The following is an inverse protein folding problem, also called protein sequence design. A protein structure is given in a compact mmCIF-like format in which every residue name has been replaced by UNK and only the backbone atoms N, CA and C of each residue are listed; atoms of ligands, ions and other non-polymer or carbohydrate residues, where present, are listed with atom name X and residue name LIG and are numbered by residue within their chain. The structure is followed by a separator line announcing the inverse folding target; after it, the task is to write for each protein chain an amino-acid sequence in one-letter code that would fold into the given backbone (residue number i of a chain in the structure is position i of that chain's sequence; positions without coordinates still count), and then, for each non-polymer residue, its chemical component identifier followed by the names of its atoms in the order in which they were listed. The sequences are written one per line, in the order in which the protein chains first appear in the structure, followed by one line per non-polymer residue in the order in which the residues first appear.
data_IF_797511175483
#
_entry.id   IF_797511175483
#
_cell.length_a   1.000
_cell.length_b   1.000
_cell.length_c   1.000
_cell.angle_alpha   90.00
_cell.angle_beta   90.00
_cell.angle_gamma   90.00
#
_symmetry.space_group_name_H-M   'P 1'
#
loop_
_entity.id
_entity.type
_entity.pdbx_description
1 polymer ?
#
# COMPACT_ATOMS: atom_id res chain seq x y z
N UNK A 1 -2.96 -5.06 30.55
CA UNK A 1 -2.95 -5.00 29.16
C UNK A 1 -1.76 -4.22 28.67
N UNK A 2 -0.90 -4.89 28.05
CA UNK A 2 0.31 -3.69 27.33
C UNK A 2 -0.26 -3.83 25.82
N UNK A 3 -0.55 -2.49 25.86
CA UNK A 3 -0.30 -2.07 24.28
C UNK A 3 1.20 -2.35 23.76
N UNK A 4 1.11 -3.38 23.08
CA UNK A 4 2.74 -3.83 21.95
C UNK A 4 2.54 -2.97 21.20
N UNK A 5 3.24 -2.05 21.23
CA UNK A 5 3.69 -0.79 20.13
C UNK A 5 4.06 -1.41 18.98
N UNK A 6 3.85 -2.52 18.79
CA UNK A 6 4.23 -3.11 17.06
C UNK A 6 3.22 -3.42 16.00
N UNK A 7 3.51 -3.39 14.76
CA UNK A 7 2.63 -3.60 14.03
C UNK A 7 1.45 -2.81 13.44
N UNK A 8 2.11 -2.10 12.96
CA UNK A 8 0.94 -0.73 12.19
C UNK A 8 1.49 -0.60 11.46
N UNK A 9 1.52 -0.85 10.23
CA UNK A 9 1.82 -0.62 8.58
C UNK A 9 2.58 -2.14 8.13
N UNK A 10 2.17 -3.09 8.80
CA UNK A 10 3.58 -3.86 8.26
C UNK A 10 3.22 -5.18 7.20
N UNK A 11 2.05 -4.91 6.66
CA UNK A 11 1.40 -5.80 5.88
C UNK A 11 1.45 -5.58 4.32
N UNK A 12 1.77 -6.96 4.12
CA UNK A 12 1.91 -6.78 2.27
C UNK A 12 0.56 -6.81 1.52
N UNK A 13 0.99 -6.44 0.25
CA UNK A 13 -0.29 -6.41 -0.69
C UNK A 13 0.49 -7.23 -1.77
N UNK A 14 -0.33 -8.39 -1.78
CA UNK A 14 -0.22 -9.02 -4.07
C UNK A 14 -1.30 -8.91 -4.02
N UNK A 15 -0.43 -8.99 -5.63
CA UNK A 15 -1.61 -8.37 -6.81
C UNK A 15 -1.32 -9.30 -7.85
N UNK A 16 -1.66 -10.10 -8.32
CA UNK A 16 -1.86 -10.71 -9.92
C UNK A 16 -2.74 -10.04 -10.96
N UNK A 17 -2.47 -9.20 -11.87
CA UNK A 17 -3.22 -8.82 -12.94
C UNK A 17 -2.78 -8.99 -14.29
N UNK A 18 -3.50 -8.98 -15.21
CA UNK A 18 -3.52 -8.78 -16.86
C UNK A 18 -2.51 -8.00 -17.00
N UNK A 19 -1.71 -8.35 -18.30
CA UNK A 19 -1.09 -6.92 -18.84
C UNK A 19 -1.71 -5.74 -19.03
N UNK A 20 -3.29 -5.60 -19.14
CA UNK A 20 -4.03 -4.58 -19.33
C UNK A 20 -4.22 -3.55 -18.03
N UNK A 21 -4.17 -4.54 -16.62
CA UNK A 21 -4.13 -3.92 -15.86
C UNK A 21 -5.43 -4.31 -14.96
N UNK A 22 -5.93 -5.52 -15.16
CA UNK A 22 -7.04 -5.50 -14.44
C UNK A 22 -6.59 -6.98 -13.73
N UNK A 23 -7.00 -6.49 -12.62
CA UNK A 23 -6.91 -7.42 -11.15
C UNK A 23 -7.80 -8.96 -11.60
N UNK A 24 -6.42 -9.80 -11.18
CA UNK A 24 -7.08 -11.58 -10.81
C UNK A 24 -7.22 -11.53 -9.83
N UNK A 25 -6.21 -11.38 -8.92
CA UNK A 25 -5.93 -11.89 -7.45
C UNK A 25 -5.38 -10.74 -6.80
N UNK A 26 -6.11 -9.81 -5.92
CA UNK A 26 -5.19 -9.15 -4.46
C UNK A 26 -5.27 -9.65 -3.19
N UNK A 27 -4.78 -10.00 -2.70
CA UNK A 27 -4.39 -9.96 -1.22
C UNK A 27 -3.74 -9.15 -0.66
N UNK A 28 -4.43 -7.96 0.58
CA UNK A 28 -5.73 -8.96 0.68
C UNK A 28 -7.00 -8.09 0.25
N UNK A 29 -7.67 -9.08 -0.02
CA UNK A 29 -8.86 -8.90 -0.63
C UNK A 29 -9.86 -7.14 0.18
N UNK A 30 -9.45 -6.40 -0.59
CA UNK A 30 -10.45 -5.03 -0.05
C UNK A 30 -11.05 -4.37 -1.26
N UNK A 31 -12.20 -3.24 -1.31
CA UNK A 31 -13.18 -2.96 -1.80
C UNK A 31 -11.59 -2.40 -3.28
N UNK A 32 -11.06 -1.60 -2.56
CA UNK A 32 -10.28 -0.47 -2.88
C UNK A 32 -8.70 -1.47 -3.92
N UNK A 33 -8.85 -3.03 -4.08
CA UNK A 33 -8.22 -3.69 -4.73
C UNK A 33 -7.32 -3.22 -6.05
N UNK A 34 -8.91 -2.95 -7.04
CA UNK A 34 -9.04 -2.67 -8.19
C UNK A 34 -7.77 -1.58 -8.16
N UNK A 35 -7.88 -0.56 -7.50
CA UNK A 35 -7.16 0.64 -7.40
C UNK A 35 -5.69 0.68 -7.47
N UNK A 36 -5.15 -0.16 -6.65
CA UNK A 36 -3.71 -0.83 -6.24
C UNK A 36 -3.43 -1.51 -7.93
N UNK A 37 -4.34 -2.07 -8.61
CA UNK A 37 -3.62 -2.49 -10.02
C UNK A 37 -3.75 -1.47 -10.75
N UNK A 38 -4.35 -0.42 -10.95
CA UNK A 38 -3.76 0.52 -12.05
C UNK A 38 -2.96 1.30 -11.38
N UNK A 39 -2.35 1.63 -9.90
CA UNK A 39 -1.73 2.18 -9.74
C UNK A 39 -0.24 1.45 -10.05
N UNK A 40 -0.33 0.44 -10.31
CA UNK A 40 1.06 -0.52 -10.06
C UNK A 40 0.99 -0.79 -11.57
N UNK A 41 0.31 -0.89 -12.47
CA UNK A 41 -0.08 -1.09 -14.08
C UNK A 41 0.42 0.71 -14.72
N UNK A 42 0.32 1.74 -13.88
CA UNK A 42 0.81 3.13 -14.27
C UNK A 42 2.19 3.07 -14.47
N UNK A 43 2.61 2.75 -12.99
CA UNK A 43 3.98 2.58 -12.70
C UNK A 43 4.71 1.64 -13.96
N UNK A 44 4.32 0.28 -14.18
CA UNK A 44 4.63 -0.60 -14.94
C UNK A 44 5.22 0.10 -16.38
N UNK A 45 3.79 0.44 -16.88
CA UNK A 45 3.60 1.27 -18.26
C UNK A 45 4.75 2.35 -18.80
N UNK A 46 5.08 3.23 -17.54
CA UNK A 46 5.69 4.38 -17.72
C UNK A 46 7.44 3.55 -17.48
N UNK A 47 7.72 2.74 -16.76
CA UNK A 47 8.84 2.01 -17.40
C UNK A 47 9.39 1.44 -18.50
N UNK A 48 8.32 0.34 -18.66
CA UNK A 48 8.63 -0.23 -19.89
C UNK A 48 8.74 0.34 -21.42
N UNK A 49 8.06 1.70 -21.41
CA UNK A 49 8.05 3.13 -22.84
C UNK A 49 9.53 3.09 -22.53
N UNK A 50 10.30 3.58 -21.14
CA UNK A 50 11.55 4.01 -20.65
C UNK A 50 12.79 2.92 -21.20
N UNK A 51 12.91 1.63 -20.61
CA UNK A 51 13.60 0.32 -20.69
C UNK A 51 12.91 -0.69 -21.19
N UNK A 52 13.71 -1.85 -22.05
CA UNK A 52 13.67 -3.15 -22.16
C UNK A 52 13.92 -3.85 -21.03
N UNK A 53 12.70 -4.08 -20.90
CA UNK A 53 12.46 -4.46 -18.89
C UNK A 53 12.07 -6.62 -18.95
N UNK A 54 11.49 -7.05 -20.64
CA UNK A 54 11.07 -7.93 -20.36
C UNK A 54 11.54 -9.15 -19.13
N UNK A 55 10.77 -9.68 -18.64
CA UNK A 55 11.10 -10.93 -17.67
C UNK A 55 11.99 -10.90 -16.39
N UNK A 56 11.84 -9.88 -16.64
CA UNK A 56 12.99 -8.82 -14.83
C UNK A 56 12.55 -8.12 -13.67
N UNK A 57 12.32 -9.03 -12.92
CA UNK A 57 11.80 -7.99 -11.68
C UNK A 57 11.86 -6.35 -11.78
N UNK A 58 10.87 -5.46 -11.63
CA UNK A 58 11.43 -4.10 -11.71
C UNK A 58 11.44 -4.00 -10.16
N UNK A 59 11.64 -2.70 -9.76
CA UNK A 59 11.83 -2.47 -7.99
C UNK A 59 11.53 -1.23 -8.05
N UNK A 60 10.80 -0.64 -7.53
CA UNK A 60 10.48 0.68 -6.96
C UNK A 60 10.71 0.62 -5.47
N UNK A 61 11.28 1.71 -5.00
CA UNK A 61 11.40 2.15 -3.67
C UNK A 61 10.54 3.04 -3.05
N UNK A 62 9.49 3.07 -2.25
CA UNK A 62 8.37 3.94 -2.24
C UNK A 62 8.48 4.43 -0.53
N UNK A 63 9.21 5.18 -0.12
CA UNK A 63 9.41 5.67 1.16
C UNK A 63 9.34 4.36 1.97
N UNK A 64 9.44 3.88 3.13
CA UNK A 64 9.80 2.89 3.81
C UNK A 64 8.60 1.66 3.34
N UNK A 65 8.68 1.55 2.08
CA UNK A 65 8.25 -0.15 1.45
C UNK A 65 9.03 0.03 -0.04
N UNK A 66 8.51 -1.03 -0.71
CA UNK A 66 9.38 -1.28 -1.94
C UNK A 66 8.06 -2.12 -2.25
N UNK A 67 8.23 -1.69 -4.22
CA UNK A 67 7.50 -2.51 -5.06
C UNK A 67 8.04 -3.22 -5.93
N UNK A 68 8.06 -4.76 -5.77
CA UNK A 68 8.49 -5.37 -6.87
C UNK A 68 7.58 -5.89 -7.82
N UNK A 69 7.70 -5.21 -9.12
CA UNK A 69 7.03 -6.40 -9.73
C UNK A 69 7.63 -6.98 -11.26
N UNK A 70 7.22 -8.19 -11.48
CA UNK A 70 7.34 -9.14 -12.49
C UNK A 70 6.50 -8.76 -13.71
N UNK A 71 6.87 -8.36 -14.47
CA UNK A 71 5.86 -8.45 -15.93
C UNK A 71 5.92 -9.89 -16.80
N UNK A 72 5.17 -10.67 -17.19
CA UNK A 72 5.14 -11.76 -17.75
C UNK A 72 3.97 -11.58 -19.47
N UNK A 73 3.98 -12.41 -19.81
CA UNK A 73 2.83 -12.28 -21.55
C UNK A 73 1.89 -11.79 -21.12
N UNK A 74 0.74 -12.51 -20.42
CA UNK A 74 -0.33 -11.65 -20.11
C UNK A 74 -0.64 -11.44 -18.35
N UNK A 75 0.41 -11.76 -17.77
CA UNK A 75 -0.23 -11.65 -16.65
C UNK A 75 0.92 -10.43 -15.49
N UNK A 76 0.69 -9.61 -14.84
CA UNK A 76 1.92 -8.71 -14.31
C UNK A 76 1.70 -9.23 -12.64
N UNK A 77 2.86 -9.86 -11.94
CA UNK A 77 2.74 -9.77 -10.38
C UNK A 77 3.40 -8.67 -10.20
N UNK A 78 2.88 -8.01 -8.49
CA UNK A 78 3.17 -7.01 -7.87
C UNK A 78 2.86 -7.54 -6.60
N UNK A 79 4.42 -7.20 -5.68
CA UNK A 79 4.07 -7.56 -4.15
C UNK A 79 4.72 -5.71 -3.64
N UNK A 80 3.91 -5.59 -2.91
CA UNK A 80 4.16 -4.30 -2.55
C UNK A 80 4.29 -4.33 -0.30
N UNK A 81 5.71 -4.27 -0.08
CA UNK A 81 6.02 -4.80 1.29
C UNK A 81 6.94 -3.91 1.74
N UNK A 82 6.82 -3.39 3.47
CA UNK A 82 7.81 -2.96 3.70
C UNK A 82 9.32 -3.25 3.69
N UNK A 83 10.00 -2.23 3.76
CA UNK A 83 11.48 -2.49 3.16
C UNK A 83 12.29 -3.66 4.13
N UNK A 84 11.30 -4.04 4.81
CA UNK A 84 12.27 -4.88 6.13
C UNK A 84 12.03 -6.13 6.25
N UNK A 85 11.26 -6.56 5.23
CA UNK A 85 11.06 -7.64 4.10
C UNK A 85 11.85 -8.10 3.16
N UNK A 86 12.46 -6.76 2.77
CA UNK A 86 13.04 -7.09 1.08
C UNK A 86 13.40 -8.41 0.89
N UNK A 87 14.01 -9.49 1.61
CA UNK A 87 14.39 -10.63 1.64
C UNK A 87 13.88 -11.75 1.31
N UNK A 88 12.51 -11.55 2.21
CA UNK A 88 11.40 -11.80 1.75
C UNK A 88 10.59 -11.97 0.68
N UNK A 89 10.69 -10.74 0.30
CA UNK A 89 9.89 -10.14 -0.79
C UNK A 89 10.66 -10.60 -2.46
N UNK A 90 11.91 -10.95 -2.08
CA UNK A 90 12.95 -11.09 -2.96
C UNK A 90 12.87 -12.52 -3.80
N UNK A 91 12.77 -13.60 -2.40
CA UNK A 91 12.55 -14.83 -2.64
C UNK A 91 10.89 -15.56 -3.15
N UNK A 92 9.88 -14.31 -2.63
CA UNK A 92 8.78 -14.42 -3.25
C UNK A 92 8.62 -14.32 -4.62
N UNK A 93 8.74 -13.50 -5.57
CA UNK A 93 9.17 -13.25 -6.34
C UNK A 93 9.87 -13.91 -7.74
N UNK A 94 10.91 -14.94 -7.12
CA UNK A 94 11.48 -16.12 -7.48
C UNK A 94 10.97 -17.29 -7.72
N UNK A 95 10.04 -17.44 -6.68
CA UNK A 95 9.42 -18.80 -6.60
C UNK A 95 8.29 -18.55 -7.10
N UNK A 96 7.23 -17.38 -7.11
CA UNK A 96 5.96 -17.12 -8.12
C UNK A 96 5.91 -17.58 -9.40
N UNK A 97 7.36 -17.40 -10.06
CA UNK A 97 7.40 -17.69 -11.20
C UNK A 97 6.61 -18.81 -11.36
N UNK A 98 6.67 -19.75 -11.35
CA UNK A 98 6.17 -21.87 -11.56
C UNK A 98 4.92 -21.48 -11.06
N UNK A 99 4.32 -20.50 -10.12
CA UNK A 99 2.95 -20.36 -9.91
C UNK A 99 2.33 -19.70 -11.45
N UNK A 100 3.01 -18.63 -11.55
CA UNK A 100 2.38 -17.50 -13.05
C UNK A 100 2.29 -18.07 -14.22
N UNK A 101 3.96 -19.30 -14.75
CA UNK A 101 3.71 -19.55 -15.82
C UNK A 101 2.90 -20.49 -15.97
N UNK A 102 2.34 -21.22 -14.98
CA UNK A 102 0.80 -22.00 -14.92
C UNK A 102 -0.22 -21.59 -15.32
N UNK A 103 -0.38 -19.73 -14.41
CA UNK A 103 -1.38 -19.44 -14.49
C UNK A 103 -1.03 -18.66 -16.21
N UNK A 104 -0.25 -18.59 -16.53
CA UNK A 104 -0.45 -17.56 -17.72
C UNK A 104 -0.40 -18.33 -18.93
N UNK A 105 -0.12 -19.40 -18.87
CA UNK A 105 -1.00 -20.23 -20.15
C UNK A 105 -2.42 -20.08 -20.38
N UNK A 106 -3.01 -20.34 -19.10
CA UNK A 106 -4.52 -21.04 -18.98
C UNK A 106 -5.23 -19.26 -19.07
N UNK A 107 -4.23 -18.11 -19.29
CA UNK A 107 -5.76 -16.94 -19.79
C UNK A 107 -5.80 -16.89 -21.15
N UNK A 108 -6.78 -17.48 -21.51
CA UNK A 108 -7.19 -16.99 -22.96
C UNK A 108 -6.92 -15.67 -23.66
N UNK A 109 -7.21 -15.24 -24.85
CA UNK A 109 -6.52 -14.21 -25.70
C UNK A 109 -7.28 -12.91 -24.82
N UNK A 110 -8.55 -13.43 -24.54
CA UNK A 110 -9.78 -12.06 -24.05
C UNK A 110 -9.62 -12.12 -22.53
N UNK A 111 -8.62 -12.52 -21.79
CA UNK A 111 -8.37 -12.03 -19.88
C UNK A 111 -9.16 -12.94 -19.37
N UNK A 112 -9.99 -13.94 -19.96
CA UNK A 112 -10.76 -14.65 -19.30
C UNK A 112 -9.77 -15.99 -18.15
N UNK A 113 -10.23 -15.79 -17.11
CA UNK A 113 -9.56 -17.01 -16.21
C UNK A 113 -10.84 -17.77 -15.58
N UNK A 114 -10.60 -18.93 -15.64
CA UNK A 114 -11.57 -19.80 -14.78
C UNK A 114 -11.76 -19.54 -13.22
N UNK A 115 -12.76 -19.66 -13.02
CA UNK A 115 -13.13 -19.45 -11.61
C UNK A 115 -11.75 -20.34 -10.39
N UNK A 116 -12.13 -21.77 -11.01
CA UNK A 116 -11.11 -22.86 -9.95
C UNK A 116 -9.61 -22.59 -10.01
N UNK A 117 -9.50 -21.94 -11.03
CA UNK A 117 -7.84 -21.94 -11.45
C UNK A 117 -7.75 -20.78 -10.38
N UNK A 118 -8.54 -19.98 -10.71
CA UNK A 118 -8.45 -18.24 -9.62
C UNK A 118 -8.52 -18.78 -8.18
N UNK A 119 -9.38 -19.41 -7.39
CA UNK A 119 -9.21 -20.17 -6.41
C UNK A 119 -7.53 -21.08 -5.77
N UNK A 120 -7.00 -21.80 -7.11
CA UNK A 120 -6.31 -22.50 -6.44
C UNK A 120 -4.81 -21.59 -6.63
N UNK A 121 -5.38 -20.48 -7.59
CA UNK A 121 -3.62 -19.62 -7.59
C UNK A 121 -3.97 -19.48 -6.45
N UNK A 122 -4.97 -18.42 -5.93
CA UNK A 122 -4.71 -17.43 -4.34
C UNK A 122 -4.49 -18.38 -3.87
N UNK A 123 -5.04 -19.54 -3.51
CA UNK A 123 -4.61 -20.54 -2.07
C UNK A 123 -2.76 -20.64 -2.42
N UNK A 124 -2.45 -20.99 -3.81
CA UNK A 124 -0.43 -21.12 -3.72
C UNK A 124 -0.39 -19.79 -3.37
N UNK A 125 -0.52 -19.18 -3.80
CA UNK A 125 0.20 -17.57 -3.40
C UNK A 125 0.27 -17.48 -2.33
N UNK A 126 -0.94 -17.24 -1.72
CA UNK A 126 -1.37 -17.51 -0.12
C UNK A 126 -0.13 -18.31 0.78
N UNK A 127 -0.26 -19.17 0.34
CA UNK A 127 0.80 -20.25 0.96
C UNK A 127 2.10 -20.02 0.63
N UNK A 128 2.62 -19.57 -0.61
CA UNK A 128 4.27 -19.53 -0.53
C UNK A 128 4.67 -18.17 0.17
N UNK A 129 3.29 -17.31 -0.02
CA UNK A 129 4.08 -15.65 0.62
C UNK A 129 3.76 -16.10 2.17
N UNK A 130 3.16 -17.11 2.95
CA UNK A 130 3.25 -17.53 4.41
C UNK A 130 4.60 -18.18 4.55
N UNK A 131 5.02 -19.08 3.51
CA UNK A 131 6.29 -19.78 3.65
C UNK A 131 7.46 -19.01 3.55
N UNK A 132 7.39 -17.92 2.62
CA UNK A 132 9.02 -17.29 2.83
C UNK A 132 8.33 -16.04 3.88
N UNK A 133 7.67 -16.44 4.86
CA UNK A 133 7.58 -15.47 6.03
C UNK A 133 6.75 -13.91 5.50
N UNK A 134 6.42 -13.86 4.85
CA UNK A 134 5.35 -12.34 4.42
C UNK A 134 3.90 -12.22 5.05
N UNK A 135 4.08 -10.83 5.70
CA UNK A 135 2.84 -10.36 6.51
C UNK A 135 1.87 -10.15 5.40
N UNK A 136 0.96 -11.05 5.10
CA UNK A 136 0.04 -11.29 4.88
C UNK A 136 -1.02 -10.92 6.03
N UNK A 137 -1.00 -9.69 6.32
CA UNK A 137 -2.51 -9.17 7.39
C UNK A 137 -3.26 -7.70 6.61
N UNK A 138 -4.41 -7.62 6.90
CA UNK A 138 -5.30 -6.32 6.91
C UNK A 138 -4.99 -5.56 7.86
N UNK A 139 -4.77 -6.10 9.41
CA UNK A 139 -5.06 -5.42 10.29
C UNK A 139 -3.61 -4.68 10.41
N UNK A 140 -4.15 -3.37 10.67
CA UNK A 140 -3.33 -2.21 11.00
C UNK A 140 -2.71 -1.56 9.33
N UNK A 141 -3.08 -2.31 8.47
CA UNK A 141 -2.67 -1.98 6.41
C UNK A 141 -3.70 -0.40 6.85
N UNK A 142 -2.76 0.99 6.52
CA UNK A 142 -4.05 1.64 6.47
C UNK A 142 -3.42 2.51 4.92
N UNK A 143 -4.42 1.97 3.88
CA UNK A 143 -4.59 1.80 2.51
C UNK A 143 -4.26 2.94 1.91
N UNK A 144 -5.20 3.86 2.65
CA UNK A 144 -5.64 4.86 1.90
C UNK A 144 -4.08 5.74 1.75
N UNK A 145 -3.44 5.63 3.17
CA UNK A 145 -1.95 6.53 2.52
C UNK A 145 -1.25 5.71 1.93
N UNK A 146 -1.16 4.04 2.29
CA UNK A 146 -0.04 3.67 1.21
C UNK A 146 -0.33 3.58 -0.36
N UNK A 147 -1.34 3.81 -0.57
CA UNK A 147 -2.19 3.67 -1.81
C UNK A 147 -1.65 5.51 -2.55
N UNK A 148 -1.69 6.38 -1.41
CA UNK A 148 -1.58 7.91 -1.83
C UNK A 148 -0.08 7.94 -1.80
N UNK A 149 0.45 7.11 -1.26
CA UNK A 149 2.34 7.03 -1.42
C UNK A 149 2.77 6.72 -2.43
N UNK A 150 2.13 5.45 -3.02
CA UNK A 150 2.15 4.96 -4.94
C UNK A 150 1.77 5.89 -5.47
N UNK A 151 0.66 6.68 -5.75
CA UNK A 151 0.10 7.58 -6.20
C UNK A 151 0.93 8.53 -6.72
N UNK A 152 1.76 9.61 -5.68
CA UNK A 152 2.50 10.14 -5.46
C UNK A 152 4.12 9.56 -6.13
N UNK A 153 4.45 8.70 -6.05
CA UNK A 153 4.92 8.17 -7.13
C UNK A 153 5.45 8.22 -8.46
N UNK A 154 3.94 7.89 -8.71
CA UNK A 154 3.78 8.10 -10.30
C UNK A 154 3.83 9.64 -10.70
N UNK A 155 3.35 10.98 -10.45
CA UNK A 155 3.46 12.24 -10.31
C UNK A 155 4.63 12.30 -10.39
N UNK A 156 5.33 11.93 -8.92
CA UNK A 156 7.01 12.31 -9.08
C UNK A 156 8.20 11.86 -10.74
N UNK A 157 7.33 10.74 -11.00
CA UNK A 157 8.18 10.04 -12.20
C UNK A 157 7.48 10.75 -13.31
N UNK A 158 6.26 11.27 -13.21
CA UNK A 158 5.75 11.97 -14.56
C UNK A 158 5.27 10.88 -15.45
N UNK A 159 4.70 9.75 -14.86
CA UNK A 159 3.65 8.57 -15.25
C UNK A 159 2.03 9.24 -15.39
N UNK A 160 1.71 8.23 -16.61
CA UNK A 160 0.06 9.32 -16.36
C UNK A 160 -0.62 8.61 -15.45
N UNK A 161 -1.00 9.17 -14.59
CA UNK A 161 -2.23 9.70 -13.90
C UNK A 161 -3.71 10.00 -14.00
N UNK A 162 -3.86 10.55 -15.75
CA UNK A 162 -5.25 10.66 -15.51
C UNK A 162 -5.93 9.92 -15.15
N UNK A 163 -6.28 8.48 -15.60
CA UNK A 163 -7.74 7.54 -14.99
C UNK A 163 -7.08 7.51 -13.42
N UNK A 164 -6.37 8.47 -12.40
CA UNK A 164 -6.34 8.18 -11.12
C UNK A 164 -6.94 9.67 -10.08
N UNK A 165 -7.10 10.69 -10.97
CA UNK A 165 -6.69 11.60 -10.74
C UNK A 165 -8.11 11.88 -9.38
N UNK A 166 -9.50 11.33 -9.78
CA UNK A 166 -10.61 10.94 -9.11
C UNK A 166 -10.56 10.36 -7.57
N UNK A 167 -9.42 9.72 -7.64
CA UNK A 167 -9.28 8.70 -6.23
C UNK A 167 -8.55 9.51 -5.34
N UNK A 168 -7.60 10.36 -5.47
CA UNK A 168 -6.66 10.83 -4.91
C UNK A 168 -7.11 12.17 -4.25
N UNK A 169 -6.77 12.26 -3.24
CA UNK A 169 -6.30 14.27 -2.81
C UNK A 169 -5.38 14.26 -1.83
N UNK A 170 -5.00 15.47 -2.00
CA UNK A 170 -4.11 16.13 -1.36
C UNK A 170 -4.26 15.99 0.71
N UNK A 171 -3.77 15.78 1.02
CA UNK A 171 -3.81 14.99 2.81
C UNK A 171 -2.74 15.87 3.55
N UNK A 172 -3.18 16.11 4.53
CA UNK A 172 -2.45 16.31 5.38
C UNK A 172 -2.11 15.06 7.37
N UNK A 173 -0.81 14.56 7.30
CA UNK A 173 -0.45 13.07 7.68
C UNK A 173 0.40 13.74 9.17
N UNK A 174 -0.28 13.98 10.16
CA UNK A 174 0.31 14.31 11.42
C UNK A 174 1.32 12.93 11.86
N UNK A 175 2.93 13.06 12.53
CA UNK A 175 3.61 12.04 13.27
C UNK A 175 3.94 12.64 14.64
N UNK A 176 4.03 12.15 15.63
CA UNK A 176 4.47 12.25 16.72
C UNK A 176 6.18 11.46 16.76
N UNK A 177 6.79 12.82 17.18
CA UNK A 177 7.95 12.50 17.73
C UNK A 177 8.59 12.33 18.96
N UNK A 178 7.70 12.89 19.90
CA UNK A 178 7.90 12.42 21.32
C UNK A 178 6.66 11.64 21.72
N UNK A 179 6.51 10.39 21.74
CA UNK A 179 5.66 8.72 22.20
C UNK A 179 5.73 9.39 23.71
N UNK A 180 6.61 9.87 25.11
CA UNK A 180 6.22 10.27 25.94
C UNK A 180 4.96 11.34 26.38
N UNK A 181 4.69 11.89 24.98
CA UNK A 181 3.54 12.78 25.04
C UNK A 181 2.02 11.58 25.35
N UNK A 182 2.02 10.54 24.41
CA UNK A 182 0.74 9.95 24.69
C UNK A 182 0.65 9.44 26.21
N UNK A 183 1.51 8.75 26.78
CA UNK A 183 2.19 8.23 28.68
C UNK A 183 1.19 9.53 29.35
N UNK A 184 1.94 10.63 29.13
CA UNK A 184 1.40 11.64 29.94
C UNK A 184 0.08 12.62 29.37
N UNK A 185 -0.55 12.43 28.78
CA UNK A 185 -1.37 12.38 28.31
C UNK A 185 -2.94 12.40 29.37
N UNK A 186 -3.84 12.92 29.75
CA UNK A 186 -4.74 12.37 31.23
C UNK A 186 -6.19 12.85 30.38
N UNK A 187 -6.55 13.37 29.23
CA UNK A 187 -7.49 13.88 28.58
C UNK A 187 -7.80 12.47 27.50
N UNK A 188 -8.98 11.71 27.71
CA UNK A 188 -8.82 10.24 26.98
C UNK A 188 -8.85 10.64 24.78
N UNK A 189 -9.82 12.03 25.09
CA UNK A 189 -10.16 11.82 23.28
C UNK A 189 -8.32 12.96 22.74
N UNK A 190 -7.96 13.76 23.60
CA UNK A 190 -6.92 14.30 23.51
C UNK A 190 -5.44 13.01 23.43
N UNK A 191 -5.40 11.48 24.03
CA UNK A 191 -4.75 11.07 23.95
C UNK A 191 -5.11 10.06 22.47
N UNK A 192 -6.69 9.39 22.33
CA UNK A 192 -6.44 9.11 21.55
C UNK A 192 -6.21 10.10 19.84
N UNK A 193 -6.42 11.24 20.17
CA UNK A 193 -6.00 12.37 18.77
C UNK A 193 -4.37 11.90 18.44
N UNK A 194 -3.83 11.66 19.97
CA UNK A 194 -1.76 11.74 19.85
C UNK A 194 -1.87 10.51 19.40
N UNK A 195 -2.83 9.04 19.69
CA UNK A 195 -2.53 7.68 19.05
C UNK A 195 -2.95 7.77 17.58
N UNK A 196 -3.62 8.66 16.84
CA UNK A 196 -4.08 8.42 15.48
C UNK A 196 -2.62 9.42 15.03
N UNK A 197 -1.91 10.36 15.58
CA UNK A 197 -0.69 11.12 14.63
C UNK A 197 0.21 9.97 14.74
N UNK A 198 0.23 9.05 14.08
CA UNK A 198 1.24 7.83 13.36
C UNK A 198 2.04 7.87 11.99
N UNK A 199 1.48 9.42 11.50
CA UNK A 199 2.21 9.56 10.18
C UNK A 199 0.99 8.35 8.62
N UNK A 200 0.35 7.92 9.33
CA UNK A 200 -0.94 6.93 8.51
C UNK A 200 -1.90 7.73 8.01
N UNK A 201 -2.63 8.05 9.25
CA UNK A 201 -3.79 8.61 9.26
C UNK A 201 -3.75 10.28 8.97
N UNK A 202 -4.72 10.72 7.93
CA UNK A 202 -4.66 12.09 7.88
C UNK A 202 -5.50 12.75 8.48
N UNK A 203 -5.60 14.08 9.11
CA UNK A 203 -6.27 14.99 10.04
C UNK A 203 -7.76 14.69 9.59
N UNK A 204 -8.14 14.66 8.39
CA UNK A 204 -9.47 14.08 8.00
C UNK A 204 -10.18 12.93 8.52
N UNK A 205 -9.49 11.88 8.44
CA UNK A 205 -9.54 10.77 8.93
C UNK A 205 -9.63 10.75 10.79
N UNK A 206 -8.20 11.34 11.21
CA UNK A 206 -8.40 11.67 12.77
C UNK A 206 -9.92 12.31 13.45
N UNK A 207 -10.53 13.54 12.18
CA UNK A 207 -11.39 14.48 12.78
C UNK A 207 -12.87 13.43 12.54
N UNK A 208 -12.83 12.93 11.71
CA UNK A 208 -14.13 11.59 11.34
C UNK A 208 -14.33 10.81 12.20
N UNK A 209 -13.03 10.00 12.49
CA UNK A 209 -13.03 8.70 13.67
C UNK A 209 -13.11 9.19 15.34
N UNK A 210 -12.66 10.71 15.16
CA UNK A 210 -13.06 11.17 16.94
C UNK A 210 -14.51 12.15 16.89
N UNK A 211 -14.58 12.09 15.76
CA UNK A 211 -16.10 13.11 16.13
C UNK A 211 -15.32 14.62 16.66
N UNK A 212 -14.51 15.13 16.31
CA UNK A 212 -13.73 16.33 16.29
C UNK A 212 -13.93 17.44 14.68
N UNK A 213 -13.86 18.45 15.08
CA UNK A 213 -13.76 19.33 14.03
C UNK A 213 -12.24 19.82 13.75
N UNK A 214 -12.19 20.01 12.26
CA UNK A 214 -10.60 20.05 11.83
C UNK A 214 -10.44 21.39 12.53
N UNK A 215 -10.76 22.10 12.79
CA UNK A 215 -10.25 23.24 13.25
C UNK A 215 -9.79 23.15 14.81
N UNK A 216 -10.49 21.97 15.34
CA UNK A 216 -10.03 21.19 16.79
C UNK A 216 -8.69 20.93 16.77
N UNK A 217 -8.86 20.09 15.34
CA UNK A 217 -7.60 19.18 15.43
C UNK A 217 -6.47 20.24 15.29
N UNK A 218 -6.55 20.95 14.21
CA UNK A 218 -5.27 22.13 13.65
C UNK A 218 -4.63 22.69 14.65
N UNK A 219 -5.45 22.92 15.96
CA UNK A 219 -5.12 23.86 17.11
C UNK A 219 -4.39 22.96 17.33
N UNK A 220 -4.57 22.23 18.09
CA UNK A 220 -3.57 20.95 19.04
C UNK A 220 -2.87 20.78 18.04
N UNK A 221 -2.74 20.55 16.78
CA UNK A 221 -1.53 19.90 16.08
C UNK A 221 -0.43 21.14 15.62
N UNK A 222 -1.12 22.20 15.82
CA UNK A 222 -0.06 23.64 15.70
C UNK A 222 0.39 23.93 16.90
N UNK A 223 0.43 23.69 18.35
CA UNK A 223 0.41 23.64 19.54
C UNK A 223 1.98 22.73 19.72
N UNK A 224 1.93 21.29 18.74
CA UNK A 224 2.92 20.16 19.04
C UNK A 224 4.28 20.74 17.83
N UNK A 225 3.26 21.16 16.63
CA UNK A 225 4.27 21.65 15.62
C UNK A 225 5.05 22.63 16.16
N UNK A 226 4.89 23.66 16.97
CA UNK A 226 5.44 24.87 17.20
C UNK A 226 6.59 24.41 18.21
N UNK A 227 6.74 22.80 19.09
CA UNK A 227 7.43 22.49 20.25
C UNK A 227 8.28 21.61 19.42
N UNK A 228 8.57 21.23 18.39
CA UNK A 228 9.30 20.46 17.80
C UNK A 228 8.53 18.98 18.00
N UNK A 229 7.64 18.84 18.65
CA UNK A 229 7.10 17.62 19.31
C UNK A 229 6.38 16.55 18.12
N UNK A 230 6.00 17.18 17.12
CA UNK A 230 5.08 16.64 15.99
C UNK A 230 6.25 17.05 14.24
N UNK A 231 5.60 15.65 13.42
CA UNK A 231 5.58 16.82 12.22
C UNK A 231 4.35 16.42 11.47
N UNK A 232 4.09 17.14 10.03
CA UNK A 232 3.24 17.33 9.54
C UNK A 232 3.56 17.00 7.90
N UNK A 233 2.96 15.71 7.69
CA UNK A 233 3.88 15.76 6.25
C UNK A 233 2.74 15.77 5.12
N UNK A 234 3.00 16.34 3.78
CA UNK A 234 2.18 16.55 3.06
C UNK A 234 2.33 15.56 2.40
N UNK A 235 0.95 14.46 1.44
CA UNK A 235 0.73 13.76 0.70
C UNK A 235 -0.37 13.12 -0.09
N UNK A 236 -0.91 12.23 -0.42
CA UNK A 236 -2.05 11.92 -1.28
C UNK A 236 -2.74 11.10 -0.46
N UNK A 237 -3.81 10.74 -0.48
CA UNK A 237 -5.01 9.98 0.56
C UNK A 237 -6.08 9.56 -0.53
N UNK A 238 -6.28 8.03 -0.71
CA UNK A 238 -7.47 7.87 -1.09
C UNK A 238 -8.78 7.88 -0.70
N UNK A 239 -9.61 8.47 -1.77
CA UNK A 239 -11.15 8.81 -1.25
C UNK A 239 -11.37 7.94 -1.21
N UNK A 240 -12.18 7.41 0.23
CA UNK A 240 -13.25 6.62 0.27
C UNK A 240 -14.96 6.75 0.85
#
# INVERSE_FOLDING_TARGET
MSITSGRRGSGCIISLMTSAGVPIITIPEVKSAPIFSMLVYSLVSFTKQNNNIDGKVIRYRIKDRILLVRPKNKIIVALYAVDKFEEEAQRFMETVVEIIDKIDSLVIEEGMIDGEIMERARASILNLAVDVGLPISVEGIYLGRIYGDLYGEIINKGADSSGLKGYFRVAYFPRLLDYKLLRSETEDLMRKLLELCDGYHSIRYICKALGISEAKAYRFIAKLLRREKMILEIGFELIE
#
